data_IF_596935775430
#
_entry.id   IF_596935775430
#
_cell.length_a   1.000
_cell.length_b   1.000
_cell.length_c   1.000
_cell.angle_alpha   90.00
_cell.angle_beta   90.00
_cell.angle_gamma   90.00
#
_symmetry.space_group_name_H-M   'P 1'
#
loop_
_entity.id
_entity.type
_entity.pdbx_description
1 polymer ?
#
# COMPACT_ATOMS: atom_id res chain seq x y z
N UNK A 1 3.88 24.77 -7.25
CA UNK A 1 4.57 23.38 -7.93
C UNK A 1 3.96 22.20 -7.26
N UNK A 2 2.70 21.21 -8.05
CA UNK A 2 2.14 20.47 -7.21
C UNK A 2 3.14 19.02 -7.17
N UNK A 3 3.98 18.47 -6.08
CA UNK A 3 4.71 17.46 -6.32
C UNK A 3 4.00 16.48 -6.40
N UNK A 4 3.95 15.76 -7.91
CA UNK A 4 3.03 14.53 -7.89
C UNK A 4 3.40 13.42 -7.47
N UNK A 5 4.79 13.16 -7.28
CA UNK A 5 5.47 11.73 -6.87
C UNK A 5 6.41 12.38 -5.35
N UNK A 6 6.45 10.86 -4.92
CA UNK A 6 7.43 10.93 -3.61
C UNK A 6 7.13 12.30 -2.75
N UNK A 7 6.25 12.07 -2.00
CA UNK A 7 5.95 12.39 -0.88
C UNK A 7 7.19 12.41 0.41
N UNK A 8 8.05 13.23 0.88
CA UNK A 8 9.09 12.99 2.23
C UNK A 8 7.96 12.16 3.05
N UNK A 9 9.19 11.30 3.64
CA UNK A 9 9.20 10.96 5.09
C UNK A 9 8.17 12.18 6.18
N UNK A 10 8.72 12.75 6.47
CA UNK A 10 9.51 13.75 7.27
C UNK A 10 7.82 14.84 7.34
N UNK A 11 6.98 14.80 6.03
CA UNK A 11 6.10 15.58 5.77
C UNK A 11 4.86 14.93 6.17
N UNK A 12 4.62 13.40 6.64
CA UNK A 12 3.52 12.37 7.24
C UNK A 12 3.61 12.81 8.80
N UNK A 13 2.45 12.75 8.98
CA UNK A 13 2.12 13.10 10.74
C UNK A 13 2.71 11.59 11.11
N UNK A 14 3.30 11.10 12.37
CA UNK A 14 3.90 10.65 12.56
C UNK A 14 3.58 9.82 14.01
N UNK A 15 3.41 8.56 14.04
CA UNK A 15 2.67 7.96 15.70
C UNK A 15 3.95 6.35 15.82
N UNK A 16 3.54 5.66 16.88
CA UNK A 16 3.64 4.38 16.88
C UNK A 16 3.95 3.48 15.86
N UNK A 17 2.82 3.83 14.96
CA UNK A 17 2.29 2.96 13.51
C UNK A 17 3.84 2.79 12.59
N UNK A 18 3.83 1.63 12.17
CA UNK A 18 4.58 1.47 11.24
C UNK A 18 4.35 2.21 9.54
N UNK A 19 5.13 3.24 9.41
CA UNK A 19 4.99 3.38 8.11
C UNK A 19 5.65 3.13 7.16
N UNK A 20 5.24 2.73 5.66
CA UNK A 20 5.86 2.31 4.16
C UNK A 20 7.06 3.28 3.79
N UNK A 21 8.29 3.44 4.28
CA UNK A 21 9.11 4.35 3.72
C UNK A 21 9.28 4.22 2.11
N UNK A 22 9.46 6.17 1.83
CA UNK A 22 9.03 6.88 0.68
C UNK A 22 9.71 5.97 -0.66
N UNK A 23 10.85 5.60 -0.41
CA UNK A 23 11.89 4.68 -1.55
C UNK A 23 10.75 3.31 -1.75
N UNK A 24 10.11 2.49 -0.94
CA UNK A 24 9.68 1.54 -0.96
C UNK A 24 7.96 1.95 -1.23
N UNK A 25 7.47 3.05 -1.06
CA UNK A 25 6.22 3.57 -1.73
C UNK A 25 6.55 3.77 -2.97
N UNK A 26 7.09 4.46 -3.38
CA UNK A 26 7.50 4.66 -4.93
C UNK A 26 7.37 3.33 -5.52
N UNK A 27 8.14 2.43 -5.74
CA UNK A 27 7.84 1.20 -6.15
C UNK A 27 6.97 0.74 -6.13
N UNK A 28 6.20 0.69 -5.12
CA UNK A 28 5.35 0.07 -4.97
C UNK A 28 3.84 0.29 -5.72
N UNK A 29 3.95 1.76 -5.82
CA UNK A 29 2.86 2.47 -6.11
C UNK A 29 3.22 2.74 -7.40
N UNK A 30 4.52 3.03 -8.36
CA UNK A 30 4.29 2.32 -9.51
C UNK A 30 4.10 0.90 -10.41
N UNK A 31 4.53 -0.15 -9.41
CA UNK A 31 3.56 -1.26 -9.61
C UNK A 31 2.42 -1.13 -9.92
N UNK A 32 1.48 -0.29 -9.10
CA UNK A 32 -0.02 -0.54 -9.31
C UNK A 32 -0.28 -0.22 -10.76
N UNK A 33 0.63 0.29 -11.45
CA UNK A 33 0.37 1.30 -12.40
C UNK A 33 -1.19 1.98 -12.67
N UNK A 34 -1.57 3.06 -11.99
CA UNK A 34 -2.67 4.01 -11.39
C UNK A 34 -2.66 4.98 -12.86
N UNK A 35 -3.86 4.71 -12.66
CA UNK A 35 -4.76 5.46 -13.96
C UNK A 35 -5.69 6.54 -13.51
N UNK A 36 -5.95 7.86 -14.14
CA UNK A 36 -6.18 9.27 -13.10
C UNK A 36 -7.77 9.05 -12.42
N UNK A 37 -8.80 8.14 -12.93
CA UNK A 37 -9.73 7.79 -12.14
C UNK A 37 -10.04 5.97 -11.57
N UNK A 38 -9.17 5.14 -11.62
CA UNK A 38 -8.49 4.37 -10.42
C UNK A 38 -9.86 4.37 -9.05
N UNK A 39 -10.20 2.97 -8.98
CA UNK A 39 -10.48 2.78 -7.65
C UNK A 39 -9.41 1.91 -7.17
N UNK A 40 -9.07 2.44 -5.81
CA UNK A 40 -8.05 1.77 -5.36
C UNK A 40 -8.31 1.42 -3.51
N UNK A 41 -7.91 0.43 -3.44
CA UNK A 41 -7.88 -0.08 -2.19
C UNK A 41 -6.70 -0.28 -1.43
N UNK A 42 -6.33 0.02 -0.10
CA UNK A 42 -5.06 -0.37 0.70
C UNK A 42 -5.57 -0.84 1.97
N UNK A 43 -5.16 -1.68 2.10
CA UNK A 43 -5.34 -2.82 3.12
C UNK A 43 -4.25 -2.59 4.09
N UNK A 44 -4.81 -2.43 5.18
CA UNK A 44 -3.55 -2.48 6.38
C UNK A 44 -2.93 -1.03 5.81
N UNK A 45 -3.57 0.06 5.85
CA UNK A 45 -2.81 1.46 5.13
C UNK A 45 -2.17 2.12 6.31
N UNK A 46 -2.26 1.87 7.64
CA UNK A 46 -1.42 2.01 8.86
C UNK A 46 -1.39 3.43 8.88
N UNK A 47 -0.74 4.32 8.84
CA UNK A 47 -0.39 5.81 8.88
C UNK A 47 -1.21 6.75 7.71
N UNK A 48 -1.59 5.79 6.41
CA UNK A 48 -2.29 6.11 5.20
C UNK A 48 -1.08 6.43 4.14
N UNK A 49 -0.05 6.82 4.44
CA UNK A 49 0.98 7.10 3.60
C UNK A 49 0.51 6.53 2.42
N UNK A 50 0.43 5.37 2.05
CA UNK A 50 0.54 4.90 0.47
C UNK A 50 -1.14 5.29 0.29
N UNK A 51 -2.04 5.42 0.98
CA UNK A 51 -3.31 5.79 0.50
C UNK A 51 -3.25 7.26 -0.07
N UNK A 52 -2.43 8.12 0.92
CA UNK A 52 -2.22 9.81 0.57
C UNK A 52 -1.73 9.82 -0.34
N UNK A 53 -0.46 9.03 -0.89
CA UNK A 53 0.04 9.27 -2.06
C UNK A 53 -0.34 8.87 -3.16
N UNK A 54 -1.26 8.02 -2.92
CA UNK A 54 -2.29 7.62 -4.73
C UNK A 54 -2.65 8.27 -4.60
N UNK A 55 -4.10 8.70 -3.88
CA UNK A 55 -5.03 10.30 -4.18
C UNK A 55 -4.72 11.25 -3.95
N UNK A 56 -3.23 11.53 -4.00
CA UNK A 56 -2.76 12.61 -4.63
C UNK A 56 -2.36 12.53 -6.27
N UNK A 57 -2.09 11.63 -6.71
CA UNK A 57 -2.10 10.93 -8.29
C UNK A 57 -3.45 10.83 -8.99
N UNK A 58 -4.47 9.94 -8.31
CA UNK A 58 -5.56 9.67 -9.33
C UNK A 58 -6.84 10.99 -8.38
N UNK A 59 -6.72 12.24 -9.61
CA UNK A 59 -7.17 13.21 -9.26
C UNK A 59 -9.22 12.78 -9.49
N UNK A 60 -9.12 12.00 -10.56
CA UNK A 60 -10.85 11.34 -10.28
C UNK A 60 -11.42 10.17 -9.89
N UNK A 61 -10.49 9.41 -9.51
CA UNK A 61 -10.01 8.40 -8.74
C UNK A 61 -10.57 8.29 -7.70
N UNK A 62 -10.74 7.38 -6.71
CA UNK A 62 -11.12 7.43 -5.40
C UNK A 62 -10.14 5.98 -4.34
N UNK A 63 -9.67 6.59 -3.73
CA UNK A 63 -9.07 5.79 -2.64
C UNK A 63 -9.79 4.99 -1.46
N UNK A 64 -10.01 3.57 -1.05
CA UNK A 64 -10.59 2.81 0.32
C UNK A 64 -9.34 2.51 1.23
N UNK A 65 -8.92 3.26 2.19
CA UNK A 65 -8.19 3.25 3.17
C UNK A 65 -8.84 1.94 4.59
N UNK A 66 -8.81 1.02 4.64
CA UNK A 66 -8.95 -0.37 6.02
C UNK A 66 -7.82 -0.38 6.56
N UNK A 67 -8.43 -0.26 8.12
CA UNK A 67 -7.36 -0.28 8.94
C UNK A 67 -8.25 -0.89 10.30
N UNK A 68 -7.68 -1.63 11.06
CA UNK A 68 -8.58 -2.04 12.13
C UNK A 68 -8.09 -1.63 13.27
N UNK A 69 -6.87 -0.88 13.73
CA UNK A 69 -6.46 -0.09 14.84
C UNK A 69 -7.05 1.21 14.77
N UNK A 70 -7.56 1.59 15.72
CA UNK A 70 -8.19 3.04 16.20
C UNK A 70 -6.67 4.19 16.31
N UNK A 71 -5.78 4.37 16.84
CA UNK A 71 -4.49 4.85 16.84
C UNK A 71 -4.03 5.12 15.11
N UNK A 72 -4.14 4.33 14.61
CA UNK A 72 -3.75 4.16 13.19
C UNK A 72 -4.76 4.71 12.07
N UNK A 73 -6.19 4.71 12.63
CA UNK A 73 -7.47 5.05 11.96
C UNK A 73 -7.15 6.59 12.38
N UNK A 74 -6.95 6.88 13.40
CA UNK A 74 -6.57 8.62 13.70
C UNK A 74 -5.12 9.11 13.50
N UNK A 75 -4.02 8.66 12.64
CA UNK A 75 -3.19 9.10 12.07
C UNK A 75 -3.98 9.00 10.81
N UNK A 76 -4.44 8.11 10.19
CA UNK A 76 -5.00 8.22 8.42
C UNK A 76 -6.07 9.94 8.29
N UNK A 77 -6.96 9.95 9.36
CA UNK A 77 -7.78 11.33 9.53
C UNK A 77 -6.48 12.28 9.08
N UNK A 78 -5.66 12.65 10.25
CA UNK A 78 -4.50 13.31 10.66
C UNK A 78 -4.13 13.70 9.23
N UNK A 79 -3.46 12.30 8.61
CA UNK A 79 -2.70 13.07 7.46
C UNK A 79 -3.49 13.24 6.62
N UNK A 80 -4.93 12.63 6.44
CA UNK A 80 -5.50 13.14 5.15
C UNK A 80 -6.30 14.61 5.20
N UNK A 81 -6.15 15.56 6.24
CA UNK A 81 -6.68 16.28 6.56
C UNK A 81 -5.25 17.61 6.12
N UNK A 82 -4.04 16.85 6.37
CA UNK A 82 -2.98 18.02 6.61
C UNK A 82 -2.34 17.98 5.29
N UNK A 83 -2.72 16.59 4.57
CA UNK A 83 -2.62 17.23 2.70
C UNK A 83 -3.71 17.43 2.01
N UNK A 84 -4.55 18.15 2.58
CA UNK A 84 -6.17 18.18 1.82
C UNK A 84 -6.84 17.15 0.99
N UNK A 85 -6.65 15.79 1.45
CA UNK A 85 -7.06 15.17 0.70
C UNK A 85 -8.78 15.06 0.62
N UNK A 86 -8.95 14.39 -0.66
CA UNK A 86 -10.46 14.75 -0.58
C UNK A 86 -11.18 13.36 -1.50
N UNK A 87 -10.61 12.83 -1.91
CA UNK A 87 -10.77 11.70 -2.78
C UNK A 87 -10.39 10.26 -1.95
N UNK A 88 -10.13 10.43 -0.42
CA UNK A 88 -9.68 8.94 0.29
C UNK A 88 -10.87 9.28 1.61
N UNK A 89 -11.44 7.74 1.16
CA UNK A 89 -12.24 7.19 2.21
C UNK A 89 -11.53 6.28 3.44
N UNK A 90 -12.11 6.05 4.60
CA UNK A 90 -11.60 5.97 5.88
C UNK A 90 -12.52 4.80 6.63
N UNK A 91 -11.92 2.93 5.99
CA UNK A 91 -12.85 2.37 6.55
C UNK A 91 -12.11 1.80 7.98
N UNK A 92 -12.67 2.07 9.11
CA UNK A 92 -12.34 1.33 10.37
C UNK A 92 -12.69 -0.56 10.11
N UNK A 93 -11.97 -1.23 10.35
CA UNK A 93 -12.57 -2.61 10.17
C UNK A 93 -11.35 -3.65 9.59
N UNK A 94 -11.60 -4.73 9.42
CA UNK A 94 -11.14 -5.67 8.82
C UNK A 94 -11.05 -6.14 7.09
N UNK A 95 -10.44 -6.61 6.67
CA UNK A 95 -10.59 -7.27 5.52
C UNK A 95 -10.19 -8.63 5.35
N UNK A 96 -11.05 -8.94 4.53
CA UNK A 96 -11.91 -8.61 3.35
C UNK A 96 -13.76 -8.21 4.40
N UNK A 97 -13.82 -8.84 5.22
CA UNK A 97 -14.73 -8.61 5.88
C UNK A 97 -15.97 -7.15 5.80
N UNK A 98 -15.05 -6.32 6.43
CA UNK A 98 -15.48 -4.68 6.41
C UNK A 98 -15.15 -4.37 4.72
N UNK A 99 -15.34 -4.67 3.87
CA UNK A 99 -15.21 -4.65 2.53
C UNK A 99 -16.42 -4.93 1.25
N UNK A 100 -17.21 -5.59 2.15
CA UNK A 100 -18.30 -5.63 1.54
C UNK A 100 -19.18 -5.25 0.59
N UNK A 101 -19.20 -3.88 0.89
CA UNK A 101 -19.81 -2.67 0.25
C UNK A 101 -19.12 -2.12 -0.85
N UNK A 102 -18.16 -2.73 -1.18
CA UNK A 102 -17.00 -2.27 -2.47
C UNK A 102 -17.26 -2.91 -3.56
N UNK A 103 -17.99 -2.64 -4.50
CA UNK A 103 -18.11 -3.12 -6.15
C UNK A 103 -16.86 -3.11 -6.57
N UNK A 104 -16.93 -3.14 -7.57
CA UNK A 104 -15.55 -3.35 -8.37
C UNK A 104 -14.45 -2.34 -8.40
N UNK A 105 -13.55 -2.50 -8.02
CA UNK A 105 -12.11 -1.75 -7.90
C UNK A 105 -11.04 -1.83 -9.33
N UNK A 106 -10.03 -1.01 -9.34
CA UNK A 106 -8.78 -1.77 -10.43
C UNK A 106 -7.37 -1.88 -9.59
N UNK A 107 -7.64 -1.41 -8.66
CA UNK A 107 -6.11 -1.30 -8.09
C UNK A 107 -6.29 -1.98 -6.85
N UNK A 108 -5.06 -2.91 -6.10
CA UNK A 108 -5.68 -3.35 -4.66
C UNK A 108 -4.11 -3.36 -4.02
N UNK A 109 -3.97 -2.43 -3.30
CA UNK A 109 -2.70 -2.37 -2.14
C UNK A 109 -2.56 -3.41 -0.91
N UNK A 110 -1.45 -3.78 -0.01
CA UNK A 110 -1.80 -5.12 0.55
C UNK A 110 -0.78 -4.63 1.63
N UNK A 111 -0.61 -3.76 2.56
CA UNK A 111 0.41 -3.26 3.50
C UNK A 111 0.94 -4.25 4.45
N UNK A 112 -0.42 -4.97 5.23
CA UNK A 112 -0.94 -5.62 6.51
C UNK A 112 -2.14 -6.34 6.16
N UNK A 113 -2.12 -7.73 6.10
CA UNK A 113 -3.27 -8.69 6.48
C UNK A 113 -3.78 -9.50 7.42
N UNK A 114 -3.29 -8.95 8.53
CA UNK A 114 -3.37 -9.54 9.83
C UNK A 114 -4.03 -11.08 10.04
N UNK A 115 -3.20 -11.61 9.14
CA UNK A 115 -3.72 -13.28 8.81
C UNK A 115 -4.57 -13.83 8.25
N UNK A 116 -5.52 -12.76 7.52
CA UNK A 116 -5.86 -13.20 6.55
C UNK A 116 -5.90 -13.02 4.87
N UNK A 117 -4.62 -13.22 4.89
CA UNK A 117 -3.80 -12.82 3.81
C UNK A 117 -4.57 -13.83 2.28
N UNK A 118 -5.23 -14.95 2.58
CA UNK A 118 -5.77 -15.70 1.20
C UNK A 118 -6.98 -15.46 0.80
N UNK A 119 -7.82 -14.85 2.26
CA UNK A 119 -9.18 -14.54 1.68
C UNK A 119 -8.90 -12.76 1.22
N UNK A 120 -8.16 -12.35 1.64
CA UNK A 120 -8.09 -10.94 0.98
C UNK A 120 -8.26 -11.09 -0.25
N UNK A 121 -6.76 -12.21 -0.84
CA UNK A 121 -6.12 -12.13 -2.12
C UNK A 121 -7.44 -12.74 -2.81
N UNK A 122 -8.21 -13.62 -2.37
CA UNK A 122 -10.10 -14.07 -3.17
C UNK A 122 -10.68 -13.49 -2.95
N UNK A 123 -10.80 -12.57 -2.50
CA UNK A 123 -12.01 -11.26 -2.14
C UNK A 123 -11.14 -10.20 -3.32
N UNK A 124 -10.26 -9.91 -3.67
CA UNK A 124 -9.56 -8.84 -4.23
C UNK A 124 -9.99 -9.32 -6.10
N UNK A 125 -9.76 -11.09 -5.84
CA UNK A 125 -9.71 -11.40 -7.40
C UNK A 125 -11.23 -11.21 -7.84
N UNK A 126 -12.01 -11.48 -6.71
CA UNK A 126 -13.49 -11.03 -7.56
C UNK A 126 -14.25 -9.99 -7.52
N UNK A 127 -13.42 -8.79 -6.88
CA UNK A 127 -13.36 -6.72 -6.69
C UNK A 127 -12.70 -6.34 -8.04
N UNK A 128 -11.85 -7.45 -8.38
CA UNK A 128 -10.67 -6.49 -9.25
C UNK A 128 -11.63 -6.51 -10.47
N UNK A 129 -11.21 -5.23 -11.58
CA UNK A 129 -11.53 -5.13 -12.73
C UNK A 129 -10.29 -5.92 -13.94
N UNK A 130 -11.27 -6.61 -15.08
CA UNK A 130 -10.33 -7.57 -15.90
C UNK A 130 -8.70 -7.12 -16.00
N UNK A 131 -8.59 -5.57 -15.72
CA UNK A 131 -7.24 -4.71 -16.28
C UNK A 131 -6.76 -4.54 -14.38
N UNK A 132 -7.59 -5.49 -13.43
CA UNK A 132 -6.90 -5.05 -12.53
C UNK A 132 -5.64 -5.62 -11.75
N UNK A 133 -5.09 -4.70 -10.60
CA UNK A 133 -3.62 -5.22 -10.32
C UNK A 133 -3.68 -5.27 -8.69
N UNK A 134 -2.89 -6.05 -8.60
CA UNK A 134 -2.49 -6.42 -7.15
C UNK A 134 -1.10 -6.13 -6.52
N UNK A 135 -0.79 -5.03 -5.66
CA UNK A 135 0.54 -5.33 -5.39
C UNK A 135 0.22 -5.42 -3.47
N UNK A 136 1.18 -6.40 -3.25
CA UNK A 136 1.73 -6.92 -1.81
C UNK A 136 3.14 -6.40 -1.29
N UNK A 137 3.36 -5.98 0.00
CA UNK A 137 4.65 -5.80 0.33
C UNK A 137 4.71 -7.15 1.91
N UNK A 138 5.91 -7.33 1.76
CA UNK A 138 5.97 -8.37 2.87
C UNK A 138 7.61 -7.97 3.01
N UNK A 139 7.37 -8.39 4.50
CA UNK A 139 9.38 -8.55 5.46
C UNK A 139 9.42 -9.48 5.48
N UNK A 140 8.93 -11.04 5.29
CA UNK A 140 9.28 -11.86 5.71
C UNK A 140 9.15 -12.74 4.22
N UNK A 141 10.34 -14.25 4.10
CA UNK A 141 10.29 -15.06 3.28
C UNK A 141 9.13 -15.99 3.35
N UNK A 142 8.49 -16.27 4.52
CA UNK A 142 7.55 -17.15 4.42
C UNK A 142 5.93 -16.30 4.18
N UNK A 143 5.49 -14.74 4.51
CA UNK A 143 4.64 -14.20 3.83
C UNK A 143 4.57 -14.36 2.58
N UNK A 144 6.01 -13.85 1.51
CA UNK A 144 6.22 -13.50 0.09
C UNK A 144 5.91 -15.01 -0.12
N UNK A 145 6.01 -15.65 0.21
CA UNK A 145 6.24 -17.79 -0.06
C UNK A 145 4.29 -17.88 -0.37
N UNK A 146 3.65 -17.63 0.78
CA UNK A 146 2.38 -17.87 0.90
C UNK A 146 1.17 -17.10 0.09
N UNK A 147 1.99 -15.33 0.01
CA UNK A 147 1.29 -14.92 -1.02
C UNK A 147 1.53 -15.29 -2.32
N UNK A 148 2.16 -15.76 -3.06
CA UNK A 148 2.87 -15.68 -4.29
C UNK A 148 1.99 -17.32 -4.50
N UNK A 149 1.72 -17.99 -3.56
CA UNK A 149 0.98 -19.07 -3.28
C UNK A 149 -0.93 -18.75 -3.89
N UNK A 150 -1.08 -17.86 -2.98
CA UNK A 150 -2.28 -17.33 -2.77
C UNK A 150 -2.70 -17.07 -4.41
N UNK A 151 -1.85 -15.79 -4.63
CA UNK A 151 -2.38 -15.30 -6.06
C UNK A 151 -2.46 -16.53 -7.12
N UNK A 152 -1.01 -17.46 -7.34
CA UNK A 152 -1.66 -18.84 -7.95
C UNK A 152 -2.93 -19.81 -7.92
N UNK A 153 -3.18 -20.04 -6.64
CA UNK A 153 -4.78 -20.33 -6.32
C UNK A 153 -5.60 -19.72 -7.52
N UNK A 154 -5.80 -18.24 -6.81
CA UNK A 154 -6.75 -17.81 -7.57
C UNK A 154 -6.50 -17.23 -8.76
N UNK A 155 -5.72 -18.05 -9.42
CA UNK A 155 -5.42 -17.73 -10.97
C UNK A 155 -5.00 -15.86 -11.14
N UNK A 156 -4.60 -15.42 -10.61
CA UNK A 156 -3.89 -14.42 -11.19
C UNK A 156 -2.85 -14.26 -11.60
N UNK A 157 -2.71 -13.40 -13.11
CA UNK A 157 -1.32 -13.39 -14.13
C UNK A 157 -0.40 -12.95 -13.84
N UNK A 158 0.64 -12.61 -14.62
CA UNK A 158 1.79 -11.97 -14.41
C UNK A 158 2.47 -11.91 -13.27
N UNK A 159 2.87 -12.82 -12.74
CA UNK A 159 2.98 -12.48 -11.15
C UNK A 159 4.86 -12.11 -11.21
N UNK A 160 4.83 -11.09 -10.47
CA UNK A 160 5.96 -10.10 -10.88
C UNK A 160 6.60 -10.34 -9.53
N UNK A 161 7.79 -10.59 -8.99
CA UNK A 161 8.30 -10.33 -7.68
C UNK A 161 9.76 -9.55 -7.47
N UNK A 162 9.66 -8.40 -6.52
CA UNK A 162 11.10 -8.05 -6.70
C UNK A 162 11.69 -7.93 -5.15
N UNK A 163 13.04 -7.71 -4.74
CA UNK A 163 13.16 -7.88 -3.95
C UNK A 163 14.19 -6.72 -3.34
N UNK A 164 13.51 -5.75 -2.52
CA UNK A 164 14.41 -4.38 -2.61
C UNK A 164 15.22 -3.79 -0.97
N UNK A 165 16.04 -3.57 -1.29
CA UNK A 165 17.59 -3.95 -0.39
C UNK A 165 17.54 -1.78 -0.46
N UNK A 166 17.23 -1.22 0.52
CA UNK A 166 18.01 0.15 0.32
C UNK A 166 18.39 0.65 1.98
N UNK A 167 19.84 1.20 1.71
CA UNK A 167 20.91 2.10 2.40
C UNK A 167 20.66 3.72 2.45
N UNK A 168 20.37 3.91 3.82
CA UNK A 168 19.94 5.32 3.54
C UNK A 168 21.47 6.20 4.44
N UNK A 169 22.11 7.14 3.73
CA UNK A 169 23.57 7.70 4.02
C UNK A 169 23.09 8.25 6.15
N UNK A 170 24.03 7.65 6.64
CA UNK A 170 23.68 8.80 7.95
C UNK A 170 25.17 9.65 8.54
N UNK A 171 25.23 10.63 8.19
CA UNK A 171 26.33 11.46 9.02
C UNK A 171 26.91 11.40 10.17
N UNK A 172 28.34 10.86 10.68
CA UNK A 172 28.68 10.31 11.62
C UNK A 172 30.00 11.33 11.36
N UNK A 173 30.35 12.31 12.29
CA UNK A 173 31.69 13.59 12.08
C UNK A 173 31.08 14.21 10.61
N UNK A 174 32.57 14.43 9.80
CA UNK A 174 32.55 14.57 8.62
C UNK A 174 32.92 13.14 7.61
N UNK A 175 32.17 11.97 7.80
CA UNK A 175 32.01 11.13 7.58
C UNK A 175 30.68 10.62 6.91
N UNK A 176 30.06 10.07 5.95
CA UNK A 176 28.86 9.23 5.48
C UNK A 176 28.67 8.04 6.06
N UNK A 177 27.95 7.31 6.63
CA UNK A 177 28.16 6.17 6.91
C UNK A 177 26.74 5.58 6.39
N UNK A 178 26.66 4.14 5.63
CA UNK A 178 25.22 3.64 5.17
C UNK A 178 24.71 2.34 5.62
N UNK A 179 23.42 3.01 6.18
CA UNK A 179 22.70 2.32 7.11
C UNK A 179 21.55 1.65 6.05
N UNK A 180 21.64 0.51 6.05
CA UNK A 180 20.96 -0.35 5.77
C UNK A 180 19.25 -0.92 6.54
N UNK A 181 17.79 -0.63 5.55
CA UNK A 181 16.97 -0.90 6.30
C UNK A 181 16.35 -2.43 6.43
N UNK A 182 15.00 -3.22 6.58
CA UNK A 182 14.66 -4.12 6.15
C UNK A 182 14.45 -4.07 4.87
N UNK A 183 14.86 -5.60 4.23
CA UNK A 183 14.43 -5.59 2.86
C UNK A 183 13.30 -5.66 2.64
N UNK A 184 12.52 -5.72 1.46
CA UNK A 184 11.22 -5.42 1.26
C UNK A 184 10.92 -6.46 -0.33
N UNK A 185 9.99 -7.65 -0.19
CA UNK A 185 9.63 -8.42 -1.28
C UNK A 185 8.59 -7.60 -1.63
N UNK A 186 8.52 -6.84 -2.88
CA UNK A 186 7.25 -6.01 -3.73
C UNK A 186 7.03 -7.62 -4.55
N UNK A 187 5.56 -7.95 -4.49
CA UNK A 187 5.09 -8.78 -5.04
C UNK A 187 3.94 -8.17 -5.87
N UNK A 188 3.22 -8.10 -7.34
CA UNK A 188 2.44 -7.43 -8.07
C UNK A 188 1.93 -8.31 -8.76
N UNK A 189 0.96 -8.77 -9.37
CA UNK A 189 -0.03 -9.47 -10.27
C UNK A 189 -1.39 -8.93 -10.70
N UNK A 190 -1.86 -9.35 -11.71
CA UNK A 190 -2.94 -8.76 -12.72
C UNK A 190 -4.05 -10.30 -12.23
N UNK A 191 -5.29 -9.18 -12.31
CA UNK A 191 -6.32 -10.39 -12.51
C UNK A 191 -6.42 -11.24 -13.93
#
# INVERSE_FOLDING_TARGET
MNKVFSINDDEFIRGKVPMTKSEIRAISIGKLELEEDSKVVDIGAGTGAISIEIASIIKKGKVYAIEKKEEAVELIKRNRSHFDIRNLEIIKGLAPEDLNNIDKIDRVFIGGSSGNMEEIIKWAHEKLSDRGKIVKNNITIENAYKAINSLKQNEFKDIDTVHVNISKGKSVGDLTMMIGTNPIYIISAKR
#
